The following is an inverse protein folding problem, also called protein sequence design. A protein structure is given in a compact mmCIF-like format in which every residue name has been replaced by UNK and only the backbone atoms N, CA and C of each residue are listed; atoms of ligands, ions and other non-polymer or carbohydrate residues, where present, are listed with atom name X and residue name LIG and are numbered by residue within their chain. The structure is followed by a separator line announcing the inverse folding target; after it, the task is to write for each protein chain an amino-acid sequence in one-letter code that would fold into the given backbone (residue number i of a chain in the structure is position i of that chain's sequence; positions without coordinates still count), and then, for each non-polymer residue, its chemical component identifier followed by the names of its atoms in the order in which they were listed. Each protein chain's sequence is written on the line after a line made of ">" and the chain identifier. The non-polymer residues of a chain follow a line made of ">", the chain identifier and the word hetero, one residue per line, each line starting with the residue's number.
data_IF_224237658473
#
_entry.id   IF_224237658473
#
_cell.length_a   1.000
_cell.length_b   1.000
_cell.length_c   1.000
_cell.angle_alpha   90.00
_cell.angle_beta   90.00
_cell.angle_gamma   90.00
#
_symmetry.space_group_name_H-M   'P 1'
#
loop_
_entity.id
_entity.type
_entity.pdbx_description
1 polymer ?
#
# COMPACT_ATOMS: atom_id res chain seq x y z
N UNK A 1 -6.76 -30.46 -8.22
CA UNK A 1 -6.50 -29.71 -6.63
C UNK A 1 -6.89 -30.57 -5.65
N UNK A 2 -6.42 -31.12 -5.22
CA UNK A 2 -6.92 -32.16 -4.17
C UNK A 2 -7.63 -31.08 -2.63
N UNK A 3 -9.16 -31.72 -3.20
CA UNK A 3 -10.21 -31.46 -2.24
C UNK A 3 -9.45 -31.73 -0.44
N UNK A 4 -9.34 -30.59 0.02
CA UNK A 4 -8.80 -31.01 1.17
C UNK A 4 -10.52 -31.13 1.99
N UNK A 5 -10.22 -32.90 2.61
CA UNK A 5 -11.50 -33.84 3.14
C UNK A 5 -11.96 -32.66 4.77
N UNK A 6 -11.35 -31.85 4.61
CA UNK A 6 -11.48 -30.99 6.42
C UNK A 6 -11.31 -29.72 6.38
N UNK A 7 -11.66 -29.15 7.03
CA UNK A 7 -12.19 -27.23 7.01
C UNK A 7 -10.50 -27.17 7.08
N UNK A 8 -10.18 -25.81 6.67
CA UNK A 8 -8.37 -25.42 6.47
C UNK A 8 -7.78 -25.00 8.06
N UNK A 9 -9.32 -24.45 8.73
CA UNK A 9 -8.49 -24.25 10.27
C UNK A 9 -7.90 -25.75 11.16
N UNK A 10 -8.58 -26.91 9.99
CA UNK A 10 -7.50 -28.61 11.03
C UNK A 10 -6.49 -28.72 10.39
N UNK A 11 -6.15 -27.82 8.89
CA UNK A 11 -4.97 -28.80 8.26
C UNK A 11 -3.94 -28.98 9.10
N UNK A 12 -2.96 -29.03 9.45
CA UNK A 12 -2.01 -29.24 9.77
C UNK A 12 -0.83 -28.60 8.84
N UNK A 13 -1.31 -29.41 7.85
CA UNK A 13 0.10 -28.41 6.80
C UNK A 13 -0.11 -26.95 6.52
N UNK A 14 -2.05 -26.51 6.74
CA UNK A 14 -2.06 -25.14 6.80
C UNK A 14 -0.99 -24.07 7.88
N UNK A 15 -0.99 -24.73 9.28
CA UNK A 15 -0.70 -24.37 10.32
C UNK A 15 0.89 -24.41 10.40
N UNK A 16 1.42 -25.32 9.48
CA UNK A 16 3.05 -25.08 9.42
C UNK A 16 3.46 -24.18 9.16
N UNK A 17 2.26 -23.46 7.45
CA UNK A 17 2.98 -22.35 7.44
C UNK A 17 3.60 -21.09 8.29
N UNK A 18 4.04 -20.25 7.70
CA UNK A 18 4.41 -18.94 8.17
C UNK A 18 3.10 -18.17 7.37
N UNK A 19 2.80 -17.31 8.57
CA UNK A 19 1.53 -16.33 8.38
C UNK A 19 1.26 -15.39 6.67
N UNK A 20 2.64 -14.85 6.11
CA UNK A 20 2.80 -14.62 4.82
C UNK A 20 2.48 -16.18 3.88
N UNK A 21 2.93 -16.94 4.01
CA UNK A 21 2.60 -18.27 3.32
C UNK A 21 1.30 -18.85 3.18
N UNK A 22 0.52 -18.40 4.46
CA UNK A 22 -1.03 -18.40 5.17
C UNK A 22 -1.68 -17.93 3.94
N UNK A 23 -1.41 -16.19 4.21
CA UNK A 23 -2.27 -15.48 3.41
C UNK A 23 -2.03 -15.64 1.63
N UNK A 24 -0.90 -16.00 1.10
CA UNK A 24 -0.72 -16.48 0.30
C UNK A 24 -1.28 -17.59 -0.49
N UNK A 25 -1.53 -18.53 -0.02
CA UNK A 25 -1.85 -19.97 0.16
C UNK A 25 -4.05 -19.46 0.30
N UNK A 26 -4.15 -18.42 0.81
CA UNK A 26 -5.49 -18.41 1.42
C UNK A 26 -6.12 -17.46 -0.38
N UNK A 27 -4.98 -16.69 -0.66
CA UNK A 27 -5.77 -15.61 -2.12
C UNK A 27 -5.08 -16.55 -3.35
N UNK A 28 -3.76 -17.43 -3.37
CA UNK A 28 -4.13 -17.87 -4.55
C UNK A 28 -5.03 -19.14 -4.32
N UNK A 29 -6.11 -19.83 -3.36
CA UNK A 29 -6.82 -20.64 -3.66
C UNK A 29 -8.39 -19.98 -3.48
N UNK A 30 -8.01 -19.10 -3.60
CA UNK A 30 -9.63 -17.96 -3.55
C UNK A 30 -10.32 -18.16 -2.01
N UNK A 31 -10.12 -18.36 -1.30
CA UNK A 31 -10.50 -18.62 0.03
C UNK A 31 -10.70 -16.94 0.50
N UNK A 32 -11.59 -17.27 1.53
CA UNK A 32 -12.62 -16.20 2.10
C UNK A 32 -11.19 -15.71 3.53
N UNK A 33 -10.82 -14.56 3.38
CA UNK A 33 -9.84 -13.87 4.09
C UNK A 33 -10.45 -13.70 5.45
N UNK A 34 -11.50 -14.44 5.85
CA UNK A 34 -12.06 -14.23 7.00
C UNK A 34 -12.54 -15.12 7.90
N UNK A 35 -12.96 -16.39 7.21
CA UNK A 35 -13.62 -17.81 7.61
C UNK A 35 -12.33 -19.18 7.03
N UNK A 36 -11.72 -18.53 6.44
CA UNK A 36 -10.86 -19.94 5.24
C UNK A 36 -12.18 -20.58 4.65
N UNK A 37 -12.94 -20.38 4.20
CA UNK A 37 -13.77 -21.43 3.53
C UNK A 37 -13.65 -20.68 1.74
N UNK A 38 -13.62 -22.09 1.01
CA UNK A 38 -13.77 -21.62 -0.42
C UNK A 38 -14.90 -20.95 -1.20
N UNK A 39 -16.27 -21.18 -0.43
CA UNK A 39 -17.59 -20.45 -0.98
C UNK A 39 -18.03 -19.26 -1.49
N UNK A 40 -16.92 -18.41 -0.39
CA UNK A 40 -17.02 -16.48 -1.06
C UNK A 40 -15.86 -16.08 -0.71
N UNK A 41 -16.08 -15.23 -1.06
CA UNK A 41 -14.61 -13.68 -0.73
C UNK A 41 -15.17 -13.06 0.29
N UNK A 42 -13.91 -12.28 1.30
CA UNK A 42 -14.15 -11.78 2.38
C UNK A 42 -15.72 -10.52 2.40
N UNK A 43 -15.32 -9.77 1.03
CA UNK A 43 -16.80 -9.06 0.66
C UNK A 43 -18.24 -9.80 0.83
N UNK A 44 -18.12 -10.96 0.73
CA UNK A 44 -19.24 -11.58 0.82
C UNK A 44 -19.51 -12.37 1.93
N UNK A 45 -18.70 -12.30 2.87
CA UNK A 45 -18.81 -13.44 4.18
C UNK A 45 -19.52 -12.34 4.75
N UNK A 46 -20.51 -13.59 5.46
CA UNK A 46 -21.68 -13.47 6.52
C UNK A 46 -21.10 -13.55 8.08
N UNK A 47 -19.77 -14.07 8.49
CA UNK A 47 -19.15 -14.02 9.51
C UNK A 47 -18.92 -12.58 9.91
N UNK A 48 -19.09 -13.06 11.26
CA UNK A 48 -19.02 -11.67 12.50
C UNK A 48 -17.40 -11.52 12.92
N UNK A 49 -16.96 -12.88 12.87
CA UNK A 49 -15.62 -13.24 12.95
C UNK A 49 -14.83 -12.09 13.01
N UNK A 50 -14.00 -11.09 13.84
CA UNK A 50 -12.71 -10.28 13.68
C UNK A 50 -11.39 -11.48 14.22
N UNK A 51 -9.97 -10.63 13.32
CA UNK A 51 -9.26 -10.57 14.52
C UNK A 51 -9.03 -10.99 15.49
N UNK A 52 -8.54 -11.74 16.74
CA UNK A 52 -8.06 -11.66 18.05
C UNK A 52 -7.30 -11.25 18.35
N UNK A 53 -6.44 -10.44 17.21
CA UNK A 53 -4.98 -9.58 17.38
C UNK A 53 -5.04 -8.02 17.26
N UNK A 54 -6.14 -7.84 16.19
CA UNK A 54 -6.12 -6.50 15.77
C UNK A 54 -7.49 -6.37 15.14
N UNK A 55 -8.60 -6.77 15.79
CA UNK A 55 -10.02 -6.30 15.44
C UNK A 55 -10.33 -6.66 14.12
N UNK A 56 -9.17 -6.41 13.31
CA UNK A 56 -9.88 -6.19 11.95
C UNK A 56 -10.40 -7.56 11.55
N UNK A 57 -10.82 -7.39 10.27
CA UNK A 57 -11.90 -8.66 9.42
C UNK A 57 -10.97 -9.28 8.81
N UNK A 58 -10.38 -9.96 9.68
CA UNK A 58 -10.07 -11.72 8.86
C UNK A 58 -9.70 -12.25 9.93
N UNK A 59 -8.73 -13.93 9.38
CA UNK A 59 -8.94 -15.03 10.50
C UNK A 59 -7.31 -14.38 11.21
N UNK A 60 -7.37 -15.16 12.61
CA UNK A 60 -6.25 -14.72 13.39
C UNK A 60 -4.92 -15.43 13.03
N UNK A 61 -5.57 -16.70 12.00
CA UNK A 61 -4.06 -17.52 11.36
C UNK A 61 -3.95 -16.71 10.25
N UNK A 62 -4.09 -15.75 9.61
CA UNK A 62 -3.69 -14.81 8.65
C UNK A 62 -2.99 -13.49 9.26
N UNK A 63 -2.96 -13.16 10.75
CA UNK A 63 -2.67 -11.80 11.05
C UNK A 63 -0.83 -12.20 10.90
N UNK A 64 -0.70 -10.69 10.29
CA UNK A 64 0.96 -10.15 10.34
C UNK A 64 1.01 -9.21 11.12
N UNK A 65 1.77 -9.35 12.08
CA UNK A 65 2.32 -8.75 13.38
C UNK A 65 3.58 -7.58 12.25
N UNK A 66 2.82 -6.50 11.40
CA UNK A 66 3.62 -5.42 10.49
C UNK A 66 3.22 -4.47 10.26
N UNK A 67 3.02 -3.20 10.97
CA UNK A 67 2.10 -1.90 10.49
C UNK A 67 0.40 -2.52 10.18
N UNK A 68 -0.79 -2.88 10.79
CA UNK A 68 -1.91 -2.43 11.02
C UNK A 68 -1.82 -1.11 10.63
N UNK A 69 -2.04 -1.06 9.18
CA UNK A 69 -2.76 0.52 8.71
C UNK A 69 -3.81 -0.31 8.42
N UNK A 70 -4.85 -0.48 8.92
CA UNK A 70 -6.59 -0.03 8.98
C UNK A 70 -7.06 0.21 9.93
N UNK A 71 -7.70 1.41 9.95
CA UNK A 71 -9.01 2.13 10.20
C UNK A 71 -10.13 1.48 11.44
N UNK A 72 -9.55 2.05 12.11
CA UNK A 72 -10.75 2.79 12.88
C UNK A 72 -9.89 4.07 14.02
N UNK A 73 -10.76 5.13 13.76
CA UNK A 73 -10.45 6.18 14.69
C UNK A 73 -11.11 5.68 15.57
N UNK A 74 -10.30 6.49 17.20
CA UNK A 74 -10.85 7.90 17.62
C UNK A 74 -9.59 8.37 18.01
N UNK A 75 -10.39 10.33 18.01
CA UNK A 75 -9.84 11.02 17.78
C UNK A 75 -8.82 11.31 19.35
N UNK A 76 -7.42 11.52 19.49
CA UNK A 76 -6.94 12.98 20.14
C UNK A 76 -5.62 12.82 20.34
N UNK A 77 -4.83 13.89 20.06
CA UNK A 77 -3.68 14.09 19.92
C UNK A 77 -2.28 13.35 20.87
N UNK A 78 -1.37 13.76 20.63
CA UNK A 78 -0.05 14.95 20.36
C UNK A 78 1.33 14.58 20.49
N UNK A 79 1.99 15.06 19.59
CA UNK A 79 3.37 15.86 19.40
C UNK A 79 4.20 14.94 19.97
N UNK A 80 5.48 14.54 19.36
CA UNK A 80 6.86 15.86 19.42
C UNK A 80 7.97 15.34 17.78
N UNK A 81 8.24 16.66 16.92
CA UNK A 81 9.39 16.46 16.50
C UNK A 81 10.70 17.07 17.16
N UNK A 82 11.72 16.33 16.45
CA UNK A 82 12.84 17.30 16.56
C UNK A 82 13.63 17.03 15.05
N UNK A 83 14.00 18.04 14.86
CA UNK A 83 14.42 18.65 13.39
C UNK A 83 15.99 17.78 13.24
N UNK A 84 16.23 17.62 12.19
CA UNK A 84 17.92 17.97 11.34
C UNK A 84 17.93 18.30 10.06
N UNK A 85 18.49 19.91 10.34
CA UNK A 85 18.20 20.62 8.68
C UNK A 85 19.50 20.05 7.74
N UNK A 86 18.47 19.82 6.38
CA UNK A 86 19.88 19.88 5.51
C UNK A 86 19.24 21.27 4.14
N UNK A 87 20.23 22.24 4.01
CA UNK A 87 20.33 23.10 3.57
C UNK A 87 20.10 22.81 1.17
N UNK A 88 19.50 23.73 1.18
CA UNK A 88 19.03 23.77 -0.52
C UNK A 88 19.54 24.90 -0.64
N UNK A 89 19.95 24.74 -2.32
CA UNK A 89 20.68 25.97 -3.91
C UNK A 89 20.29 27.44 -3.07
N UNK A 90 21.45 27.74 -3.59
CA UNK A 90 21.24 29.82 -3.15
C UNK A 90 20.70 30.39 -4.12
N UNK A 91 20.24 29.56 -5.03
CA UNK A 91 19.44 30.55 -6.18
C UNK A 91 18.00 30.44 -6.08
N UNK A 92 17.44 29.84 -5.23
CA UNK A 92 15.99 30.33 -5.34
C UNK A 92 15.25 31.19 -5.11
N UNK A 93 14.93 32.30 -5.60
CA UNK A 93 14.04 33.16 -4.99
C UNK A 93 13.13 33.02 -3.93
N UNK A 94 12.96 33.92 -2.72
CA UNK A 94 12.11 33.92 -1.82
C UNK A 94 10.68 34.57 -1.65
N UNK A 95 10.03 33.89 -1.24
CA UNK A 95 8.98 34.48 -1.75
C UNK A 95 8.12 34.19 -0.06
N UNK A 96 7.68 35.51 0.91
CA UNK A 96 7.23 35.49 2.15
C UNK A 96 5.87 35.49 2.30
N UNK A 97 5.17 34.28 2.93
CA UNK A 97 4.09 33.68 2.98
C UNK A 97 3.30 34.04 4.35
N UNK A 98 1.59 34.99 4.07
CA UNK A 98 1.39 35.08 5.11
C UNK A 98 0.33 33.91 5.73
N UNK A 99 0.27 32.87 5.73
CA UNK A 99 -0.63 31.81 5.83
C UNK A 99 0.22 30.60 7.16
N UNK A 100 -0.19 30.71 8.34
CA UNK A 100 0.28 29.78 9.49
C UNK A 100 0.03 28.48 8.80
N UNK A 101 0.96 27.05 9.08
CA UNK A 101 0.30 25.88 8.68
C UNK A 101 -0.79 25.38 9.33
N UNK A 102 -1.70 24.41 9.30
CA UNK A 102 -2.73 23.53 10.12
C UNK A 102 -2.55 21.72 9.30
N UNK A 103 -1.40 21.62 10.57
CA UNK A 103 -1.74 19.86 10.49
C UNK A 103 -2.58 18.99 9.42
N UNK A 104 -1.50 18.33 8.73
CA UNK A 104 -1.81 16.51 9.53
C UNK A 104 -2.64 15.75 8.50
N UNK A 105 -2.35 16.13 7.10
CA UNK A 105 -2.84 15.04 6.00
C UNK A 105 -1.83 15.08 5.54
N UNK A 106 -1.83 13.42 4.89
CA UNK A 106 -0.71 13.23 4.05
C UNK A 106 -1.41 13.85 2.43
N UNK A 107 -1.39 15.10 2.26
CA UNK A 107 -1.73 15.44 0.46
C UNK A 107 -1.14 14.48 -0.46
N UNK A 108 -1.65 14.57 -1.53
CA UNK A 108 -1.50 14.93 -2.48
C UNK A 108 -1.01 16.25 -2.65
N UNK A 109 0.55 16.93 -2.34
CA UNK A 109 1.14 18.13 -2.23
C UNK A 109 1.01 18.16 -3.96
N UNK A 110 -0.01 19.02 -4.54
CA UNK A 110 0.39 20.10 -5.42
C UNK A 110 1.05 21.53 -5.17
N UNK A 111 2.26 21.44 -4.03
CA UNK A 111 3.09 22.93 -3.98
C UNK A 111 2.81 23.55 -5.01
N UNK A 112 1.95 24.39 -5.24
CA UNK A 112 2.10 25.67 -5.25
C UNK A 112 3.24 26.39 -4.26
N UNK A 113 4.52 26.41 -5.06
CA UNK A 113 5.85 27.54 -4.42
C UNK A 113 4.94 28.60 -4.65
N UNK A 114 5.05 29.54 -3.48
CA UNK A 114 4.18 30.67 -3.24
C UNK A 114 4.91 31.82 -3.72
N UNK A 115 6.61 31.66 -4.82
CA UNK A 115 7.09 32.21 -5.77
C UNK A 115 7.09 32.35 -7.10
N UNK A 116 6.64 31.69 -7.53
CA UNK A 116 6.51 31.22 -8.55
C UNK A 116 4.99 29.93 -9.50
N UNK A 117 3.79 30.04 -9.72
CA UNK A 117 3.48 29.53 -10.42
C UNK A 117 4.01 28.06 -10.63
N UNK A 118 4.08 27.56 -9.76
CA UNK A 118 5.36 26.20 -10.30
C UNK A 118 3.45 24.93 -9.40
N UNK A 119 3.10 24.19 -10.23
CA UNK A 119 2.12 23.40 -9.83
C UNK A 119 3.08 22.16 -9.80
N UNK A 120 3.47 21.48 -8.67
CA UNK A 120 3.60 20.37 -8.46
C UNK A 120 3.17 19.12 -8.79
N UNK A 121 3.21 18.23 -9.55
CA UNK A 121 2.44 17.16 -9.21
C UNK A 121 2.85 15.81 -8.48
N UNK A 122 1.78 14.98 -7.75
CA UNK A 122 1.91 14.02 -7.19
C UNK A 122 2.73 13.00 -7.47
N UNK A 123 3.46 12.24 -6.50
CA UNK A 123 4.73 11.32 -6.76
C UNK A 123 4.27 10.13 -5.85
N UNK A 124 4.09 9.25 -6.75
CA UNK A 124 4.05 7.67 -5.84
C UNK A 124 5.20 6.57 -6.00
N UNK A 125 6.00 5.87 -5.00
CA UNK A 125 6.82 4.76 -5.45
C UNK A 125 6.23 3.49 -5.37
N UNK A 126 6.02 2.65 -6.71
CA UNK A 126 5.27 1.87 -6.93
C UNK A 126 6.22 0.50 -7.55
N UNK A 127 5.90 -0.81 -7.37
CA UNK A 127 6.58 -2.06 -7.41
C UNK A 127 5.78 -2.57 -8.77
N UNK A 128 6.36 -2.49 -9.52
CA UNK A 128 6.26 -3.16 -11.26
C UNK A 128 6.48 -4.34 -11.58
N UNK A 129 5.16 -5.74 -11.78
CA UNK A 129 5.72 -6.74 -11.86
C UNK A 129 6.24 -6.64 -13.52
N UNK A 130 7.49 -7.70 -13.72
CA UNK A 130 7.83 -8.00 -14.84
C UNK A 130 7.00 -9.26 -15.03
N UNK A 131 5.81 -9.61 -15.93
CA UNK A 131 5.59 -10.39 -16.26
C UNK A 131 6.18 -11.53 -17.27
N UNK A 132 7.19 -11.61 -18.02
CA UNK A 132 8.11 -12.20 -18.91
C UNK A 132 9.36 -12.84 -17.58
N UNK A 133 9.78 -12.44 -17.15
CA UNK A 133 10.44 -13.54 -15.59
C UNK A 133 9.82 -13.01 -13.90
N UNK A 134 8.88 -12.44 -14.25
CA UNK A 134 8.69 -12.79 -12.73
C UNK A 134 9.08 -11.79 -11.49
N UNK A 135 9.96 -10.97 -11.89
CA UNK A 135 10.90 -10.08 -11.45
C UNK A 135 9.52 -9.14 -10.80
N UNK A 136 10.09 -7.76 -9.64
CA UNK A 136 9.54 -6.87 -9.27
C UNK A 136 10.78 -5.61 -9.37
N UNK A 137 10.16 -4.97 -10.07
CA UNK A 137 11.08 -3.64 -10.23
C UNK A 137 10.38 -2.53 -9.53
N UNK A 138 10.95 -1.09 -8.78
CA UNK A 138 10.52 -0.42 -8.00
C UNK A 138 10.76 0.75 -9.29
N UNK A 139 9.47 1.55 -9.26
CA UNK A 139 9.75 2.77 -9.66
C UNK A 139 9.37 4.20 -8.93
N UNK A 140 9.16 5.26 -9.61
CA UNK A 140 8.32 6.64 -9.52
C UNK A 140 7.34 6.93 -10.28
N UNK A 141 6.51 6.68 -9.98
CA UNK A 141 5.12 7.67 -10.90
C UNK A 141 4.86 9.22 -10.43
N UNK A 142 4.24 9.72 -11.49
CA UNK A 142 3.45 11.01 -11.27
C UNK A 142 2.09 10.58 -11.80
N UNK A 143 1.48 11.31 -10.65
CA UNK A 143 -0.17 11.16 -10.86
C UNK A 143 -0.83 12.62 -11.45
N UNK A 144 -0.69 12.13 -12.42
CA UNK A 144 -1.51 13.58 -13.02
C UNK A 144 -2.70 13.49 -14.00
N UNK A 145 -3.85 14.08 -12.90
CA UNK A 145 -5.35 13.63 -13.52
C UNK A 145 -5.69 14.48 -14.32
N UNK A 146 -5.07 15.21 -15.47
CA UNK A 146 -4.72 15.81 -16.42
C UNK A 146 -4.37 14.81 -17.38
N UNK A 147 -3.52 13.70 -17.29
CA UNK A 147 -2.98 12.95 -18.48
C UNK A 147 -4.21 12.58 -19.29
N UNK A 148 -4.38 12.11 -20.83
CA UNK A 148 -5.01 11.46 -21.49
C UNK A 148 -4.20 10.03 -21.34
N UNK A 149 -2.76 9.85 -21.40
CA UNK A 149 -1.59 9.34 -21.58
C UNK A 149 -1.13 8.62 -20.25
N UNK A 150 -0.41 7.30 -20.38
CA UNK A 150 0.42 6.78 -19.38
C UNK A 150 1.34 6.60 -20.34
N UNK A 151 2.55 6.80 -19.40
CA UNK A 151 3.82 7.10 -19.81
C UNK A 151 4.80 6.35 -19.04
N UNK A 152 5.64 6.02 -20.04
CA UNK A 152 7.12 5.44 -18.57
C UNK A 152 8.17 5.78 -19.55
N UNK A 153 9.54 6.01 -18.76
CA UNK A 153 10.49 6.21 -19.66
C UNK A 153 11.25 5.04 -20.27
N UNK A 154 12.19 5.02 -21.42
CA UNK A 154 12.64 4.20 -22.13
C UNK A 154 13.65 3.04 -21.28
N UNK A 155 14.30 4.11 -20.07
CA UNK A 155 15.48 3.17 -19.81
C UNK A 155 14.46 2.15 -18.57
N UNK A 156 13.54 2.54 -18.14
CA UNK A 156 12.31 1.48 -17.12
C UNK A 156 12.13 0.63 -17.89
N UNK A 157 11.55 0.70 -19.30
CA UNK A 157 10.62 -0.26 -20.30
C UNK A 157 11.97 -1.18 -20.73
N UNK A 158 13.03 -0.91 -20.46
CA UNK A 158 14.17 -1.79 -21.10
C UNK A 158 14.79 -2.47 -19.74
N UNK A 159 14.29 -1.70 -18.93
CA UNK A 159 14.92 -2.61 -17.17
C UNK A 159 14.31 -3.59 -17.22
N UNK A 160 12.62 -3.30 -17.26
CA UNK A 160 11.45 -4.51 -17.31
C UNK A 160 11.95 -5.38 -19.15
N UNK A 161 12.48 -5.01 -19.65
CA UNK A 161 12.91 -6.30 -20.60
C UNK A 161 11.36 -6.40 -22.01
N UNK A 162 10.69 -4.94 -22.11
CA UNK A 162 9.51 -4.75 -22.78
C UNK A 162 9.82 -4.69 -24.44
N UNK A 163 9.21 -5.31 -25.45
CA UNK A 163 9.63 -5.26 -26.72
C UNK A 163 9.39 -3.71 -27.16
N UNK A 164 10.02 -3.23 -28.08
CA UNK A 164 10.49 -2.25 -28.49
C UNK A 164 9.80 -1.94 -29.57
#
# INVERSE_FOLDING_TARGET
>A
MRKLNHPIFKCEAFMKLTADQRNQFATRNKLCLNCLSDQHFIKFCNSKSTCKECDCRHNTLLHKNGNTVHRNLPNAFSVEIVASSQELNPNAGEFHSNVSPQDGIGHCFSCIAKTSKCTVLPTVKVWVLNHFNGSFLQARGILDSGSGQDLMTADFANRLSLPQ
#
